data_IF_327770863313
#
_entry.id   IF_327770863313
#
_cell.length_a   1.000
_cell.length_b   1.000
_cell.length_c   1.000
_cell.angle_alpha   90.00
_cell.angle_beta   90.00
_cell.angle_gamma   90.00
#
_symmetry.space_group_name_H-M   'P 1'
#
loop_
_entity.id
_entity.type
_entity.pdbx_description
1 polymer ?
#
# COMPACT_ATOMS: atom_id res chain seq x y z
N UNK A 1 18.80 2.27 -15.72
CA UNK A 1 17.58 1.60 -16.04
C UNK A 1 16.09 2.30 -16.03
N UNK A 2 15.09 2.72 -16.33
CA UNK A 2 14.36 3.51 -16.07
C UNK A 2 12.82 2.11 -16.18
N UNK A 3 12.03 2.57 -14.86
CA UNK A 3 10.74 1.98 -14.87
C UNK A 3 9.76 2.05 -16.01
N UNK A 4 8.96 1.76 -16.52
CA UNK A 4 7.98 1.37 -17.61
C UNK A 4 6.67 1.07 -17.32
N UNK A 5 6.24 0.42 -16.02
CA UNK A 5 5.42 -0.58 -15.77
C UNK A 5 6.04 -2.18 -16.07
N UNK A 6 4.76 -2.94 -16.65
CA UNK A 6 5.51 -4.60 -15.88
C UNK A 6 3.92 -4.84 -16.69
N UNK A 7 3.64 -6.51 -17.24
CA UNK A 7 3.11 -6.99 -17.70
C UNK A 7 1.77 -6.97 -16.67
N UNK A 8 2.22 -6.72 -15.32
CA UNK A 8 0.85 -7.45 -14.32
C UNK A 8 0.89 -5.97 -13.37
N UNK A 9 1.49 -4.63 -13.54
CA UNK A 9 0.70 -3.19 -13.57
C UNK A 9 0.78 -2.41 -14.25
N UNK A 10 -0.29 -1.79 -14.58
CA UNK A 10 -0.45 -0.62 -15.63
C UNK A 10 0.15 0.60 -15.32
N UNK A 11 1.40 0.99 -15.31
CA UNK A 11 2.11 2.10 -14.92
C UNK A 11 1.47 2.91 -16.06
N UNK A 12 0.80 4.27 -15.63
CA UNK A 12 1.02 5.55 -16.31
C UNK A 12 2.38 6.11 -16.73
N UNK A 13 2.28 6.92 -17.72
CA UNK A 13 3.45 7.78 -18.14
C UNK A 13 3.81 8.56 -16.62
N UNK A 14 3.01 9.29 -16.23
CA UNK A 14 3.29 10.40 -15.30
C UNK A 14 3.90 9.09 -13.52
N UNK A 15 3.14 8.30 -13.40
CA UNK A 15 3.82 6.93 -12.51
C UNK A 15 5.22 6.80 -13.01
N UNK A 16 5.54 6.61 -13.98
CA UNK A 16 6.70 6.20 -14.50
C UNK A 16 7.74 7.40 -14.56
N UNK A 17 7.35 8.91 -14.70
CA UNK A 17 7.88 9.42 -14.56
C UNK A 17 8.81 9.60 -12.99
N UNK A 18 7.55 10.11 -12.13
CA UNK A 18 7.26 9.94 -10.64
C UNK A 18 8.91 8.90 -10.30
N UNK A 19 8.38 7.60 -10.52
CA UNK A 19 9.30 7.10 -9.91
C UNK A 19 11.08 7.01 -10.78
N UNK A 20 10.81 7.55 -11.72
CA UNK A 20 12.41 7.23 -12.66
C UNK A 20 13.02 8.83 -11.88
N UNK A 21 11.88 9.69 -11.67
CA UNK A 21 12.70 11.27 -11.03
C UNK A 21 12.99 10.94 -9.55
N UNK A 22 12.34 10.42 -8.82
CA UNK A 22 12.46 9.88 -7.29
C UNK A 22 13.85 8.84 -7.18
N UNK A 23 14.20 8.08 -8.01
CA UNK A 23 15.32 7.34 -8.47
C UNK A 23 16.76 8.08 -8.46
N UNK A 24 16.62 9.09 -9.42
CA UNK A 24 17.44 9.81 -9.96
C UNK A 24 17.79 10.94 -9.27
N UNK A 25 16.94 11.15 -8.72
CA UNK A 25 17.39 12.08 -7.47
C UNK A 25 17.94 11.62 -5.84
N UNK A 26 17.41 10.31 -5.92
CA UNK A 26 17.81 9.93 -4.86
C UNK A 26 16.96 10.09 -3.53
N UNK A 27 16.09 10.54 -3.85
CA UNK A 27 14.60 10.94 -3.09
C UNK A 27 13.85 9.99 -2.54
N UNK A 28 13.03 9.51 -1.68
CA UNK A 28 12.51 8.99 -1.42
C UNK A 28 10.86 9.23 -1.76
N UNK A 29 10.19 8.37 -3.16
CA UNK A 29 8.84 8.07 -3.15
C UNK A 29 7.87 7.88 -2.65
N UNK A 30 6.82 9.31 -2.59
CA UNK A 30 5.78 9.31 -1.64
C UNK A 30 4.48 8.72 -2.49
N UNK A 31 3.52 8.00 -2.30
CA UNK A 31 3.07 7.51 -3.17
C UNK A 31 1.65 7.22 -2.42
N UNK A 32 0.46 9.16 -3.03
CA UNK A 32 -0.73 8.81 -1.97
C UNK A 32 -1.94 7.85 -3.29
N UNK A 33 -2.82 7.71 -2.58
CA UNK A 33 -3.91 7.46 -3.29
C UNK A 33 -5.28 6.79 -2.46
N UNK A 34 -6.15 6.47 -2.93
CA UNK A 34 -7.46 5.67 -2.57
C UNK A 34 -6.91 3.62 -2.40
N UNK A 35 -7.50 3.63 -1.14
CA UNK A 35 -7.51 2.12 -1.21
C UNK A 35 -7.39 1.47 -2.51
N UNK A 36 -7.13 0.01 -2.64
CA UNK A 36 -6.80 -0.51 -3.76
C UNK A 36 -6.46 -0.25 -5.04
N UNK A 37 -5.82 0.84 -5.04
CA UNK A 37 -5.23 1.40 -6.31
C UNK A 37 -3.69 1.27 -6.87
N UNK A 38 -3.04 0.30 -5.92
CA UNK A 38 -1.97 -0.87 -6.10
C UNK A 38 -0.41 -0.23 -5.70
N UNK A 39 -0.33 0.94 -4.98
CA UNK A 39 -0.26 1.72 -4.12
C UNK A 39 1.79 0.51 -3.88
N UNK A 40 0.77 -0.23 -2.95
CA UNK A 40 1.57 -1.39 -2.44
C UNK A 40 2.86 -2.21 -3.35
N UNK A 41 1.54 -2.78 -4.41
CA UNK A 41 1.88 -3.38 -5.89
C UNK A 41 3.07 -2.65 -6.51
N UNK A 42 2.93 -1.07 -6.88
CA UNK A 42 3.72 -0.37 -7.36
C UNK A 42 5.61 -0.52 -6.97
N UNK A 43 5.65 -1.15 -5.67
CA UNK A 43 7.23 -1.45 -5.08
C UNK A 43 7.44 -2.54 -5.26
N UNK A 44 6.59 -3.78 -5.49
CA UNK A 44 7.19 -5.15 -6.15
C UNK A 44 7.67 -4.90 -7.75
N UNK A 45 6.51 -4.21 -8.26
CA UNK A 45 6.78 -4.07 -9.50
C UNK A 45 7.97 -3.42 -9.89
N UNK A 46 8.85 -2.28 -8.90
CA UNK A 46 9.55 -1.31 -9.55
C UNK A 46 11.04 -2.23 -9.30
N UNK A 47 10.81 -3.21 -7.58
CA UNK A 47 12.17 -4.03 -7.63
C UNK A 47 12.18 -5.15 -8.46
N UNK A 48 11.23 -5.99 -8.95
CA UNK A 48 11.19 -7.06 -10.42
C UNK A 48 11.51 -6.19 -11.84
N UNK A 49 11.02 -5.28 -11.94
CA UNK A 49 11.56 -4.00 -13.10
C UNK A 49 13.20 -3.67 -13.55
N UNK A 50 13.96 -3.44 -12.09
CA UNK A 50 15.09 -3.27 -11.68
C UNK A 50 16.18 -4.28 -11.25
N UNK A 51 15.64 -5.42 -11.29
CA UNK A 51 16.19 -6.91 -10.99
C UNK A 51 16.90 -6.32 -9.41
N UNK A 52 16.26 -5.92 -8.49
CA UNK A 52 16.49 -5.67 -6.82
C UNK A 52 15.71 -6.26 -6.16
N UNK A 53 16.26 -6.73 -5.13
CA UNK A 53 15.84 -6.75 -3.80
C UNK A 53 14.59 -6.21 -3.09
N UNK A 54 13.51 -6.77 -2.87
CA UNK A 54 12.72 -6.23 -2.14
C UNK A 54 12.70 -6.26 -0.42
N UNK A 55 12.15 -5.25 0.24
CA UNK A 55 12.58 -5.34 1.87
C UNK A 55 11.42 -4.60 1.61
N UNK A 56 10.16 -5.20 2.60
CA UNK A 56 8.51 -4.26 3.32
C UNK A 56 8.52 -4.41 4.60
N UNK A 57 8.57 -2.96 4.87
CA UNK A 57 8.32 -2.50 6.46
C UNK A 57 6.59 -2.17 6.49
N UNK A 58 5.91 -3.07 7.25
CA UNK A 58 4.25 -2.70 6.75
C UNK A 58 4.08 -1.88 8.44
N UNK A 59 3.54 -0.78 8.26
CA UNK A 59 3.45 0.20 9.41
C UNK A 59 2.22 0.06 10.05
N UNK A 60 2.47 -0.47 11.88
CA UNK A 60 0.86 -0.80 12.09
C UNK A 60 1.19 0.58 13.28
N UNK A 61 -0.38 0.47 13.85
CA UNK A 61 -0.44 1.78 14.70
C UNK A 61 0.30 1.84 16.09
N UNK A 62 0.86 0.88 17.00
CA UNK A 62 2.23 0.67 17.56
C UNK A 62 3.41 1.06 16.75
N UNK A 63 3.92 1.09 15.31
CA UNK A 63 5.03 1.30 15.10
C UNK A 63 5.81 2.10 15.14
N UNK A 64 7.44 2.48 15.94
CA UNK A 64 8.00 3.31 16.04
C UNK A 64 9.20 3.42 15.09
N UNK A 65 9.32 4.62 15.12
CA UNK A 65 11.18 4.62 14.22
C UNK A 65 12.10 3.85 14.67
N UNK A 66 12.43 3.98 16.23
CA UNK A 66 13.14 2.62 16.54
C UNK A 66 12.85 1.37 16.12
N UNK A 67 11.99 0.56 15.95
CA UNK A 67 11.91 -0.46 15.01
C UNK A 67 12.08 -1.19 13.98
N UNK A 68 12.31 0.29 12.95
CA UNK A 68 12.59 0.35 12.12
C UNK A 68 14.26 -0.02 12.05
N UNK A 69 15.04 0.55 12.71
CA UNK A 69 16.18 0.75 13.41
C UNK A 69 16.86 -0.81 13.78
N UNK A 70 16.41 -0.68 15.05
CA UNK A 70 16.83 -1.68 15.55
C UNK A 70 16.19 -1.81 17.03
N UNK A 71 15.60 -3.09 17.94
CA UNK A 71 15.56 -3.52 19.10
C UNK A 71 16.67 -4.22 19.82
N UNK A 72 16.44 -3.82 21.02
CA UNK A 72 17.34 -3.95 21.55
C UNK A 72 16.92 -4.66 22.89
N UNK A 73 17.11 -6.32 23.06
CA UNK A 73 16.62 -6.93 24.00
C UNK A 73 17.31 -7.24 25.27
N UNK A 74 16.56 -6.21 26.14
CA UNK A 74 17.49 -5.91 27.10
C UNK A 74 17.11 -7.27 28.65
N UNK A 75 16.26 -8.21 28.23
CA UNK A 75 15.17 -8.68 29.07
C UNK A 75 16.29 -10.02 28.75
N UNK A 76 16.58 -10.65 27.67
CA UNK A 76 17.41 -11.90 27.47
C UNK A 76 19.10 -12.08 27.80
N UNK A 77 18.98 -10.35 27.56
CA UNK A 77 20.64 -10.18 27.70
C UNK A 77 20.65 -9.86 29.63
N UNK A 78 19.45 -9.45 30.56
CA UNK A 78 19.73 -9.39 31.80
C UNK A 78 19.94 -11.25 32.16
N UNK A 79 18.98 -11.67 31.57
CA UNK A 79 18.67 -13.14 32.09
C UNK A 79 19.81 -14.14 31.58
N UNK A 80 20.40 -13.75 30.83
CA UNK A 80 21.46 -14.42 29.87
C UNK A 80 22.60 -14.51 31.14
N UNK A 81 23.20 -12.74 31.50
CA UNK A 81 24.10 -12.38 32.64
C UNK A 81 23.95 -12.64 34.04
N UNK A 82 22.33 -13.45 34.40
CA UNK A 82 22.22 -14.15 35.54
C UNK A 82 22.85 -15.31 35.42
N UNK A 83 22.55 -16.18 34.10
CA UNK A 83 23.10 -17.36 34.08
C UNK A 83 24.53 -17.67 33.81
N UNK A 84 25.26 -16.47 33.95
CA UNK A 84 26.81 -16.82 33.26
C UNK A 84 27.06 -17.81 32.00
N UNK A 85 26.09 -16.96 31.18
CA UNK A 85 26.16 -17.34 29.63
C UNK A 85 27.17 -16.40 28.70
N UNK A 86 28.41 -16.91 27.90
CA UNK A 86 29.40 -16.11 27.38
C UNK A 86 28.73 -14.87 26.54
N UNK A 87 27.64 -15.45 25.67
CA UNK A 87 26.83 -14.51 25.01
C UNK A 87 26.95 -13.20 25.19
N UNK A 88 26.83 -12.79 26.83
CA UNK A 88 26.70 -11.64 27.35
C UNK A 88 27.50 -10.22 26.74
N UNK A 89 29.00 -10.97 26.61
CA UNK A 89 29.88 -10.04 26.71
C UNK A 89 29.87 -9.59 25.13
N UNK A 90 29.15 -10.19 24.30
CA UNK A 90 28.70 -9.34 23.03
C UNK A 90 27.62 -8.71 22.54
N UNK A 91 27.48 -7.45 22.82
CA UNK A 91 25.68 -6.79 23.09
C UNK A 91 24.92 -7.00 21.48
N UNK A 92 25.65 -7.43 20.53
CA UNK A 92 25.34 -7.29 19.32
C UNK A 92 24.44 -8.59 19.33
N UNK A 93 24.72 -9.42 20.13
CA UNK A 93 23.94 -10.74 20.73
C UNK A 93 22.46 -10.34 20.43
N UNK A 94 22.53 -9.10 21.22
CA UNK A 94 20.82 -8.87 21.73
C UNK A 94 20.49 -7.85 21.20
N UNK A 95 21.28 -7.50 19.76
CA UNK A 95 20.19 -6.45 18.92
C UNK A 95 19.47 -7.76 17.46
N UNK A 96 18.34 -6.90 17.61
CA UNK A 96 17.78 -7.33 16.19
C UNK A 96 17.20 -6.42 15.69
N UNK A 97 17.80 -6.42 14.26
CA UNK A 97 17.80 -5.57 13.15
C UNK A 97 16.86 -5.27 12.47
N UNK A 98 16.55 -3.84 12.51
CA UNK A 98 15.13 -3.14 12.05
C UNK A 98 15.30 -3.49 10.33
N UNK A 99 14.14 -3.00 9.59
CA UNK A 99 13.97 -3.01 7.90
C UNK A 99 15.07 -2.09 7.36
N UNK A 100 14.85 -1.05 8.09
CA UNK A 100 16.05 0.18 7.84
C UNK A 100 17.68 -0.49 8.23
N UNK A 101 17.87 -1.13 8.59
CA UNK A 101 19.21 -1.73 9.48
C UNK A 101 19.19 -2.65 7.88
N UNK A 102 18.73 -3.70 7.86
CA UNK A 102 18.59 -4.70 6.57
C UNK A 102 18.81 -3.90 5.24
N UNK A 103 18.17 -2.81 5.38
CA UNK A 103 18.27 -2.11 3.60
C UNK A 103 19.37 -1.48 3.48
N UNK A 104 19.77 -1.19 4.73
CA UNK A 104 21.54 0.14 4.51
C UNK A 104 22.79 -0.98 4.52
N UNK A 105 22.35 -1.90 5.28
CA UNK A 105 23.81 -3.57 5.23
C UNK A 105 23.73 -4.08 4.12
N UNK A 106 22.57 -4.05 2.92
CA UNK A 106 22.68 -4.94 1.89
C UNK A 106 23.85 -4.52 1.10
N UNK A 107 24.38 -5.73 0.13
CA UNK A 107 25.68 -5.09 -0.39
C UNK A 107 25.10 -5.08 -1.93
N UNK A 108 24.03 -5.03 -2.31
CA UNK A 108 23.69 -4.70 -3.34
C UNK A 108 22.35 -3.49 -3.08
N UNK A 109 22.54 -2.59 -3.81
CA UNK A 109 20.93 -1.69 -3.72
C UNK A 109 20.04 -2.44 -3.59
N UNK A 110 18.96 -2.57 -2.78
CA UNK A 110 17.32 -2.60 -2.65
C UNK A 110 16.33 -1.32 -2.69
N UNK A 111 15.39 -2.54 -2.88
CA UNK A 111 13.95 -1.22 -3.02
C UNK A 111 13.44 -1.20 -1.78
N UNK A 112 13.22 -0.47 -0.64
CA UNK A 112 12.44 -0.33 0.33
C UNK A 112 11.22 0.14 0.23
N UNK A 113 9.92 -0.88 0.77
CA UNK A 113 8.55 -0.24 0.45
C UNK A 113 8.46 0.31 2.34
N UNK A 114 8.06 1.11 2.44
CA UNK A 114 7.61 1.64 3.84
C UNK A 114 5.83 1.51 3.40
N UNK A 115 5.43 0.64 4.23
CA UNK A 115 3.69 0.32 3.19
C UNK A 115 2.98 1.51 4.71
N UNK A 116 1.66 1.88 4.48
CA UNK A 116 0.99 2.62 4.99
C UNK A 116 1.51 3.50 6.43
N UNK A 117 2.60 4.58 5.95
CA UNK A 117 3.34 4.80 6.33
C UNK A 117 2.30 6.18 7.40
N UNK A 118 1.00 6.14 7.24
CA UNK A 118 -0.01 7.16 8.22
C UNK A 118 -0.68 6.62 9.20
N UNK A 119 -0.34 4.92 9.22
CA UNK A 119 -0.91 4.02 9.97
C UNK A 119 -0.28 4.42 11.95
N UNK A 120 1.06 4.68 11.76
CA UNK A 120 1.56 4.66 12.92
C UNK A 120 0.89 6.25 13.50
N UNK A 121 1.48 6.52 14.42
CA UNK A 121 1.55 7.63 15.21
C UNK A 121 2.01 8.95 14.29
N UNK A 122 1.33 10.58 14.29
CA UNK A 122 1.68 11.51 13.74
C UNK A 122 3.35 12.12 13.74
N UNK A 123 3.85 11.66 15.20
CA UNK A 123 5.68 11.74 15.10
C UNK A 123 6.30 10.99 14.20
N UNK A 124 5.99 9.81 14.17
CA UNK A 124 6.58 8.85 13.38
C UNK A 124 7.77 9.22 12.03
N UNK A 125 6.85 9.33 10.93
CA UNK A 125 7.27 9.99 9.73
C UNK A 125 8.41 11.01 9.80
N UNK A 126 8.40 11.79 11.16
CA UNK A 126 9.43 12.78 11.14
C UNK A 126 10.76 12.58 11.85
N UNK A 127 10.05 11.58 12.50
CA UNK A 127 11.44 10.41 13.12
C UNK A 127 12.27 9.94 12.38
N UNK A 128 11.74 9.48 11.32
CA UNK A 128 12.13 8.77 10.38
C UNK A 128 13.06 9.70 9.18
N UNK A 129 12.93 11.29 9.11
CA UNK A 129 13.14 12.06 8.55
C UNK A 129 15.27 12.22 8.02
N UNK A 130 15.76 12.21 9.01
CA UNK A 130 17.58 12.44 8.90
C UNK A 130 18.04 10.76 8.74
N UNK A 131 17.56 9.67 9.00
CA UNK A 131 17.45 8.07 8.86
C UNK A 131 17.87 8.04 7.38
N UNK A 132 16.27 8.67 6.17
CA UNK A 132 15.93 8.46 4.83
C UNK A 132 16.69 9.58 4.26
N UNK A 133 16.76 11.22 4.82
CA UNK A 133 17.62 11.57 4.10
C UNK A 133 19.42 11.48 3.94
N UNK A 134 19.90 10.61 4.83
CA UNK A 134 21.40 10.58 5.39
C UNK A 134 21.69 9.28 4.90
N UNK A 135 20.82 8.48 5.23
CA UNK A 135 21.06 7.04 4.75
C UNK A 135 21.75 6.30 5.83
N UNK A 136 21.58 7.47 7.03
CA UNK A 136 22.50 6.45 8.10
C UNK A 136 21.52 6.91 9.58
N UNK A 137 22.23 5.99 10.72
CA UNK A 137 21.79 6.14 11.68
C UNK A 137 22.86 5.77 13.19
N UNK A 138 22.65 5.80 14.35
CA UNK A 138 23.08 6.02 15.27
C UNK A 138 22.91 4.78 16.02
N UNK A 139 23.60 3.37 15.96
CA UNK A 139 23.19 2.39 17.20
C UNK A 139 23.83 2.61 18.63
N UNK A 140 23.40 2.74 19.59
CA UNK A 140 23.90 3.32 20.69
C UNK A 140 24.57 2.40 21.80
N UNK A 141 24.09 0.75 21.55
CA UNK A 141 24.29 -0.36 22.01
C UNK A 141 25.16 -0.70 21.97
N UNK A 142 25.75 -0.53 20.37
CA UNK A 142 27.03 -1.02 19.61
C UNK A 142 28.35 0.03 19.45
N UNK A 143 27.74 1.67 19.65
CA UNK A 143 28.18 2.53 19.56
C UNK A 143 28.87 2.73 18.45
N UNK A 144 28.14 2.62 17.16
CA UNK A 144 28.33 2.45 15.63
C UNK A 144 27.28 3.10 15.06
N UNK A 145 27.68 4.56 14.17
CA UNK A 145 26.93 4.50 13.37
C UNK A 145 26.51 3.57 12.07
N UNK A 146 25.52 2.99 11.56
CA UNK A 146 24.82 2.66 10.44
C UNK A 146 24.89 2.89 9.11
N UNK A 147 25.40 3.15 8.28
CA UNK A 147 25.44 4.20 7.00
C UNK A 147 25.04 2.55 6.38
N UNK A 148 24.24 3.17 4.89
CA UNK A 148 23.79 2.21 3.69
C UNK A 148 25.20 2.05 2.80
N UNK A 149 25.55 0.67 2.65
CA UNK A 149 26.55 0.31 1.71
C UNK A 149 25.97 1.01 0.20
N UNK A 150 24.83 1.09 -0.29
CA UNK A 150 23.97 1.42 -1.32
C UNK A 150 22.94 2.24 -1.60
N UNK A 151 22.91 3.29 -2.03
CA UNK A 151 21.83 4.16 -1.76
C UNK A 151 20.25 3.40 -2.17
N UNK A 152 19.71 3.19 -0.91
CA UNK A 152 18.45 2.86 -1.12
C UNK A 152 17.26 3.03 -1.60
N UNK A 153 16.31 2.59 -2.36
CA UNK A 153 15.19 3.07 -3.28
C UNK A 153 13.73 3.08 -2.19
N UNK A 154 14.00 4.01 -2.05
CA UNK A 154 12.53 4.32 -0.91
C UNK A 154 11.16 4.56 -1.64
N UNK A 155 10.72 3.88 -1.44
CA UNK A 155 9.38 3.96 -1.74
C UNK A 155 8.23 3.92 -0.49
N UNK A 156 7.46 4.82 -0.25
CA UNK A 156 6.44 5.28 0.62
C UNK A 156 5.14 4.77 0.55
N UNK A 157 4.14 4.55 1.10
CA UNK A 157 2.47 4.23 0.71
C UNK A 157 1.71 5.26 1.45
N UNK A 158 0.52 5.80 1.49
CA UNK A 158 -0.29 5.93 2.50
C UNK A 158 -1.55 6.46 1.63
N UNK A 159 -2.89 5.83 2.54
CA UNK A 159 -3.86 6.12 2.27
C UNK A 159 -4.37 6.90 2.41
N UNK A 160 -3.87 7.89 3.04
CA UNK A 160 -4.70 9.42 3.55
C UNK A 160 -5.26 9.51 4.69
N UNK A 161 -4.89 8.28 5.35
CA UNK A 161 -5.84 8.38 6.54
C UNK A 161 -5.52 9.41 7.76
N UNK A 162 -4.52 9.67 7.82
CA UNK A 162 -3.78 10.84 8.73
C UNK A 162 -2.92 11.77 7.56
N UNK A 163 -3.36 13.05 7.82
CA UNK A 163 -2.14 14.10 7.33
C UNK A 163 -0.82 13.85 7.82
N UNK A 164 0.45 14.02 7.00
CA UNK A 164 1.65 14.13 7.04
C UNK A 164 2.03 15.29 7.26
N UNK A 165 3.28 15.17 8.00
CA UNK A 165 3.89 16.72 8.21
C UNK A 165 4.20 17.06 7.13
N UNK A 166 4.47 18.13 6.64
CA UNK A 166 4.86 19.29 5.62
C UNK A 166 6.58 18.76 5.60
N UNK A 167 7.27 18.86 6.67
CA UNK A 167 8.72 18.37 6.45
C UNK A 167 9.15 17.24 6.08
N UNK A 168 8.02 16.50 6.56
CA UNK A 168 8.12 14.76 5.77
C UNK A 168 8.09 14.85 4.07
N UNK A 169 7.03 15.60 3.42
CA UNK A 169 6.34 15.81 2.09
C UNK A 169 7.44 16.74 1.63
N UNK A 170 8.41 17.34 1.86
CA UNK A 170 8.97 18.31 1.49
C UNK A 170 10.42 17.42 0.99
N UNK A 171 10.72 16.44 1.39
CA UNK A 171 11.79 15.33 1.60
C UNK A 171 11.83 14.46 0.47
N UNK A 172 9.93 14.15 0.38
CA UNK A 172 9.87 13.25 -0.34
C UNK A 172 9.96 13.74 -1.58
N UNK A 173 9.81 13.13 -3.02
CA UNK A 173 8.84 13.22 -4.17
C UNK A 173 7.49 12.51 -4.44
N UNK A 174 6.59 13.47 -4.66
CA UNK A 174 5.20 13.29 -4.43
C UNK A 174 4.85 12.80 -5.53
N UNK A 175 3.88 11.87 -5.64
CA UNK A 175 2.48 11.33 -6.77
C UNK A 175 1.53 10.96 -5.74
N UNK A 176 0.17 11.15 -6.56
CA UNK A 176 -1.08 10.95 -6.41
C UNK A 176 -1.43 9.70 -6.92
N UNK A 177 -1.66 8.69 -7.18
CA UNK A 177 -2.11 7.51 -7.78
C UNK A 177 -3.58 7.63 -7.68
N UNK A 178 -4.24 8.19 -8.56
CA UNK A 178 -5.91 8.44 -9.13
C UNK A 178 -6.77 7.13 -8.97
N UNK A 179 -7.80 7.03 -8.64
CA UNK A 179 -8.74 5.65 -8.92
C UNK A 179 -8.82 5.32 -10.50
N UNK A 180 -8.17 4.15 -10.76
CA UNK A 180 -8.42 4.00 -12.07
C UNK A 180 -9.88 4.59 -12.71
N UNK A 181 -9.94 4.66 -14.44
CA UNK A 181 -10.57 4.71 -14.97
C UNK A 181 -11.17 3.35 -15.63
N UNK A 182 -12.53 3.66 -16.28
CA UNK A 182 -12.95 2.44 -16.62
C UNK A 182 -12.05 1.68 -17.54
N UNK A 183 -11.22 1.95 -18.54
CA UNK A 183 -10.55 1.29 -19.49
C UNK A 183 -9.66 0.72 -18.94
N UNK A 184 -9.14 1.46 -17.51
CA UNK A 184 -8.12 0.51 -16.99
C UNK A 184 -8.35 -0.37 -16.01
N UNK A 185 -9.31 -0.15 -15.68
CA UNK A 185 -9.86 -1.36 -14.23
C UNK A 185 -10.60 -2.28 -15.24
N UNK A 186 -10.88 -1.93 -16.67
CA UNK A 186 -11.32 -3.21 -17.33
C UNK A 186 -10.20 -4.64 -18.01
N UNK A 187 -8.75 -3.34 -17.82
CA UNK A 187 -7.65 -4.29 -18.48
C UNK A 187 -7.24 -5.16 -16.92
N UNK A 188 -7.47 -4.39 -15.97
CA UNK A 188 -7.02 -5.09 -14.36
C UNK A 188 -7.80 -6.36 -14.60
N UNK A 189 -9.05 -6.45 -14.34
CA UNK A 189 -10.44 -7.53 -14.07
C UNK A 189 -9.69 -8.35 -15.21
N UNK A 190 -9.22 -7.87 -16.61
CA UNK A 190 -9.00 -9.03 -17.76
C UNK A 190 -7.62 -9.96 -16.83
N UNK A 191 -6.88 -8.76 -16.33
CA UNK A 191 -5.74 -9.94 -15.62
C UNK A 191 -6.35 -11.05 -14.62
N UNK A 192 -7.15 -10.56 -14.11
CA UNK A 192 -7.55 -11.50 -13.19
C UNK A 192 -8.73 -12.58 -13.79
N UNK A 193 -9.35 -12.10 -14.72
CA UNK A 193 -10.68 -13.15 -15.09
C UNK A 193 -10.85 -12.59 -16.57
N UNK A 194 -9.49 -13.39 -17.52
CA UNK A 194 -9.55 -13.47 -18.80
C UNK A 194 -10.73 -14.41 -19.71
N UNK A 195 -10.82 -15.03 -19.28
CA UNK A 195 -12.43 -15.67 -19.66
C UNK A 195 -14.09 -15.12 -19.18
N UNK A 196 -13.73 -13.83 -18.52
CA UNK A 196 -14.88 -13.39 -18.80
C UNK A 196 -15.87 -12.78 -19.11
N UNK A 197 -17.04 -12.94 -19.82
CA UNK A 197 -17.80 -12.34 -20.86
C UNK A 197 -18.07 -11.51 -21.00
N UNK A 198 -17.42 -10.64 -22.12
CA UNK A 198 -17.55 -9.68 -22.20
C UNK A 198 -18.32 -8.60 -21.69
N UNK A 199 -20.31 -9.02 -21.85
CA UNK A 199 -21.42 -8.27 -21.70
C UNK A 199 -21.33 -8.31 -19.66
N UNK A 200 -21.24 -8.95 -19.32
CA UNK A 200 -21.04 -9.50 -17.98
C UNK A 200 -19.36 -7.74 -16.99
N UNK A 201 -18.56 -8.40 -17.86
CA UNK A 201 -17.66 -6.97 -17.47
C UNK A 201 -17.80 -5.76 -17.47
N UNK A 202 -18.70 -5.55 -18.87
CA UNK A 202 -19.29 -3.87 -18.84
C UNK A 202 -20.36 -3.54 -17.89
N UNK A 203 -21.41 -4.50 -17.97
CA UNK A 203 -22.72 -4.36 -16.82
C UNK A 203 -21.55 -4.12 -15.49
N UNK A 204 -20.86 -4.81 -14.68
CA UNK A 204 -20.28 -4.91 -13.62
C UNK A 204 -19.56 -3.27 -13.29
N UNK A 205 -18.56 -2.97 -14.37
CA UNK A 205 -17.83 -1.80 -14.15
C UNK A 205 -18.83 -0.74 -14.25
N UNK A 206 -20.26 -0.64 -15.15
CA UNK A 206 -21.16 0.27 -15.38
C UNK A 206 -21.56 0.54 -14.05
N UNK A 207 -22.22 -0.41 -13.19
CA UNK A 207 -22.96 -0.75 -11.88
C UNK A 207 -21.81 -0.10 -10.80
N UNK A 208 -20.54 -0.76 -10.84
CA UNK A 208 -19.40 -0.04 -9.73
C UNK A 208 -19.26 1.01 -10.02
N UNK A 209 -18.98 1.56 -11.14
CA UNK A 209 -18.91 3.58 -10.96
C UNK A 209 -20.19 3.90 -10.88
N UNK A 210 -21.36 3.76 -11.17
CA UNK A 210 -22.99 4.14 -10.29
C UNK A 210 -22.58 3.88 -9.04
N UNK A 211 -22.27 3.43 -8.63
CA UNK A 211 -22.08 2.94 -6.83
C UNK A 211 -21.19 3.94 -6.35
N UNK A 212 -19.93 4.22 -7.02
CA UNK A 212 -18.81 4.57 -6.44
C UNK A 212 -19.31 6.45 -6.85
N UNK A 213 -20.29 6.89 -7.45
CA UNK A 213 -21.00 7.88 -8.18
C UNK A 213 -21.71 8.85 -6.97
N UNK A 214 -22.10 7.76 -6.39
CA UNK A 214 -23.24 7.80 -5.20
C UNK A 214 -22.44 8.86 -4.16
N UNK A 215 -23.52 10.04 -4.16
CA UNK A 215 -23.28 11.64 -2.80
C UNK A 215 -23.43 11.11 -1.48
N UNK A 216 -22.46 10.92 -0.75
CA UNK A 216 -22.78 10.80 0.96
C UNK A 216 -22.06 9.54 1.22
N UNK A 217 -21.43 8.62 0.41
CA UNK A 217 -20.89 7.10 0.61
C UNK A 217 -19.66 7.77 1.32
N UNK A 218 -19.82 7.31 2.49
CA UNK A 218 -18.19 7.08 3.51
C UNK A 218 -17.11 6.63 3.18
N UNK A 219 -17.63 5.35 2.28
CA UNK A 219 -15.87 4.55 1.47
C UNK A 219 -16.80 3.96 0.67
N UNK A 220 -15.93 4.84 -0.55
CA UNK A 220 -16.28 4.40 -1.91
C UNK A 220 -15.53 2.81 -2.26
N UNK A 221 -16.44 1.83 -2.89
CA UNK A 221 -15.46 0.62 -3.58
C UNK A 221 -14.43 0.81 -3.93
N UNK A 222 -13.17 0.12 -3.55
CA UNK A 222 -11.56 0.10 -4.22
C UNK A 222 -12.37 -1.05 -5.48
N UNK A 223 -10.97 -1.28 -6.44
CA UNK A 223 -10.75 -2.29 -7.04
C UNK A 223 -10.81 -3.71 -6.36
N UNK A 224 -10.08 -3.38 -5.02
CA UNK A 224 -10.45 -5.13 -4.52
C UNK A 224 -11.90 -5.24 -4.22
N UNK A 225 -12.69 -4.68 -4.08
CA UNK A 225 -14.12 -4.32 -3.95
C UNK A 225 -14.65 -4.91 -5.36
N UNK A 226 -14.27 -4.38 -6.22
CA UNK A 226 -14.40 -5.05 -7.49
C UNK A 226 -14.28 -6.32 -7.91
N UNK A 227 -13.27 -6.85 -7.96
CA UNK A 227 -12.39 -7.98 -8.08
C UNK A 227 -13.25 -8.96 -7.28
N UNK A 228 -13.37 -9.02 -5.93
CA UNK A 228 -13.92 -9.75 -4.73
C UNK A 228 -15.46 -9.67 -5.44
N UNK A 229 -16.36 -9.06 -6.10
CA UNK A 229 -17.79 -8.62 -6.37
C UNK A 229 -17.71 -9.34 -8.26
N UNK A 230 -16.74 -9.63 -8.50
CA UNK A 230 -17.17 -10.36 -10.00
C UNK A 230 -16.51 -11.60 -9.86
N UNK A 231 -15.71 -12.42 -8.71
CA UNK A 231 -15.68 -13.54 -8.38
C UNK A 231 -16.54 -14.30 -8.03
N UNK A 232 -17.81 -13.35 -6.84
CA UNK A 232 -19.26 -14.03 -6.64
C UNK A 232 -19.90 -14.04 -7.77
N UNK A 233 -20.05 -13.05 -9.00
CA UNK A 233 -21.45 -12.87 -9.87
C UNK A 233 -20.47 -14.40 -10.56
N UNK A 234 -19.75 -14.50 -11.44
CA UNK A 234 -18.43 -15.66 -11.87
C UNK A 234 -19.19 -17.07 -11.00
N UNK A 235 -18.89 -16.92 -10.07
CA UNK A 235 -18.95 -18.02 -9.38
C UNK A 235 -20.97 -18.81 -9.24
N UNK A 236 -21.68 -18.07 -8.78
CA UNK A 236 -22.60 -17.95 -9.25
C UNK A 236 -24.05 -18.35 -10.45
N UNK A 237 -22.63 -18.37 -11.62
CA UNK A 237 -22.97 -18.24 -13.13
C UNK A 237 -24.00 -17.39 -13.17
N UNK A 238 -24.52 -16.24 -12.36
CA UNK A 238 -25.14 -14.98 -12.62
C UNK A 238 -25.14 -14.76 -14.58
N UNK A 239 -25.40 -15.23 -15.38
CA UNK A 239 -25.75 -15.73 -16.49
C UNK A 239 -25.24 -14.22 -17.24
N UNK A 240 -24.62 -13.85 -17.91
CA UNK A 240 -24.36 -12.76 -18.59
C UNK A 240 -25.62 -11.97 -19.10
N UNK A 241 -26.55 -12.38 -19.03
CA UNK A 241 -27.85 -11.48 -19.26
C UNK A 241 -28.53 -10.83 -18.05
N UNK A 242 -28.42 -11.36 -16.89
CA UNK A 242 -28.73 -11.10 -15.50
C UNK A 242 -27.86 -10.22 -14.69
N UNK A 243 -27.51 -9.24 -15.33
CA UNK A 243 -27.06 -7.89 -14.48
C UNK A 243 -28.32 -7.06 -15.02
N UNK A 244 -29.70 -6.71 -14.64
CA UNK A 244 -30.02 -6.04 -15.62
C UNK A 244 -29.74 -4.82 -15.49
N UNK A 245 -30.06 -3.83 -16.00
CA UNK A 245 -29.79 -2.40 -15.73
C UNK A 245 -30.57 -2.05 -14.35
N UNK A 246 -29.99 -2.72 -13.10
CA UNK A 246 -30.34 -2.00 -11.86
C UNK A 246 -29.78 -0.95 -11.91
N UNK A 247 -31.56 -0.21 -11.89
CA UNK A 247 -31.24 1.00 -11.03
C UNK A 247 -31.36 1.16 -9.45
N UNK A 248 -30.14 1.40 -9.25
CA UNK A 248 -29.61 1.75 -8.00
C UNK A 248 -30.78 2.21 -7.31
N UNK A 249 -31.93 2.96 -7.46
CA UNK A 249 -32.83 3.64 -6.87
C UNK A 249 -33.80 2.59 -6.82
N UNK A 250 -33.84 1.14 -7.10
CA UNK A 250 -34.83 0.34 -7.01
C UNK A 250 -34.33 -1.25 -6.26
N UNK A 251 -33.13 -1.23 -6.58
CA UNK A 251 -32.74 -2.45 -6.50
C UNK A 251 -31.04 -2.50 -6.38
N UNK A 252 -30.73 -2.93 -4.97
CA UNK A 252 -29.38 -3.03 -4.75
C UNK A 252 -28.43 -3.88 -5.82
N UNK A 253 -27.20 -3.69 -6.13
CA UNK A 253 -26.05 -4.77 -6.95
C UNK A 253 -26.72 -6.28 -6.25
N UNK A 254 -26.28 -7.03 -7.03
CA UNK A 254 -26.31 -9.02 -6.21
C UNK A 254 -25.14 -8.98 -5.55
N UNK A 255 -25.09 -9.44 -4.39
CA UNK A 255 -24.17 -9.41 -3.58
C UNK A 255 -23.45 -7.72 -2.94
N UNK A 256 -24.14 -7.37 -2.69
CA UNK A 256 -23.98 -5.98 -2.45
C UNK A 256 -23.30 -5.60 -1.00
N UNK A 257 -22.71 -6.50 -0.16
CA UNK A 257 -22.14 -6.92 0.75
C UNK A 257 -20.27 -7.16 0.29
N UNK A 258 -20.29 -6.97 -0.95
CA UNK A 258 -19.19 -7.16 -1.22
C UNK A 258 -18.15 -5.84 -1.95
N UNK A 259 -19.30 -5.44 -2.56
CA UNK A 259 -19.15 -3.92 -2.63
C UNK A 259 -18.80 -2.59 -1.58
N UNK A 260 -20.10 -2.91 -1.05
CA UNK A 260 -20.71 -1.88 0.44
C UNK A 260 -19.98 -2.29 1.62
N UNK A 261 -18.91 -1.68 2.43
CA UNK A 261 -18.14 -2.24 3.68
C UNK A 261 -18.52 -1.67 4.80
N UNK A 262 -19.30 -0.70 4.72
CA UNK A 262 -20.19 0.24 5.95
C UNK A 262 -21.10 -0.30 5.90
N UNK A 263 -21.52 0.17 7.19
CA UNK A 263 -23.17 -0.35 7.64
C UNK A 263 -24.18 0.54 7.46
N UNK A 264 -23.33 2.14 7.93
CA UNK A 264 -24.44 3.50 7.84
C UNK A 264 -24.44 3.82 5.85
N UNK A 265 -23.21 3.12 5.25
CA UNK A 265 -23.70 3.40 3.59
C UNK A 265 -24.38 2.12 3.16
N UNK A 266 -24.68 1.29 3.76
CA UNK A 266 -25.83 0.39 3.51
C UNK A 266 -27.01 0.52 3.72
N UNK A 267 -27.06 0.83 5.11
CA UNK A 267 -28.67 1.77 5.51
C UNK A 267 -28.94 2.94 4.73
N UNK A 268 -27.64 4.01 4.40
CA UNK A 268 -28.41 4.92 3.26
C UNK A 268 -29.00 4.36 2.22
N UNK A 269 -28.24 3.34 1.21
CA UNK A 269 -29.02 2.67 0.16
C UNK A 269 -30.14 2.32 0.38
N UNK A 270 -30.50 1.45 1.12
CA UNK A 270 -31.30 0.82 1.91
C UNK A 270 -32.85 2.16 2.02
N UNK A 271 -32.42 2.94 2.64
CA UNK A 271 -33.24 4.08 2.91
C UNK A 271 -34.04 4.60 1.58
N UNK A 272 -33.06 5.08 0.92
CA UNK A 272 -32.88 5.82 -0.70
C UNK A 272 -33.80 4.84 -1.30
N UNK A 273 -33.32 3.49 -1.66
CA UNK A 273 -34.81 2.45 -2.28
C UNK A 273 -36.14 2.27 -1.78
N UNK A 274 -36.30 2.79 -0.36
CA UNK A 274 -37.65 2.49 0.50
C UNK A 274 -38.41 4.39 -0.35
N UNK A 275 -37.45 5.39 -0.54
CA UNK A 275 -38.28 6.63 -0.99
C UNK A 275 -38.48 6.76 -2.24
N UNK A 276 -38.21 5.99 -3.34
CA UNK A 276 -38.36 5.94 -4.34
C UNK A 276 -39.27 4.74 -5.06
N UNK A 277 -39.66 3.68 -4.00
CA UNK A 277 -40.81 2.83 -4.31
C UNK A 277 -41.98 3.51 -3.80
N UNK A 278 -42.26 4.50 -3.31
CA UNK A 278 -44.02 5.40 -2.52
C UNK A 278 -44.05 5.84 -4.07
#
# INVERSE_FOLDING_TARGET
MKFKGTSDYIATNDLSVAVNASITLERPLLVKGEPGTGKTMLAFEVAKALGKQLITWHIKSTTTAQQGLYEYDAVARLRDSQLGDERVNDISNYIKKGKLWEAFESPEQVVLLIDEIDKADIEFPNDLLLELDKMEFYCYELKKTVSAVKRVIVIITSNNEKELPDAFLRRCFFHYIAFPDRKTLEKIVKVHYPDLGRKLMDNALTLFYSVREIDGLKKKPSTSELIDWIKLLAADRVAAGELPGVDLEENLPPYSGALIKNEADYEMLEVMRRRFRR
#
